data_IF_489541469585
#
_entry.id   IF_489541469585
#
_cell.length_a   1.000
_cell.length_b   1.000
_cell.length_c   1.000
_cell.angle_alpha   90.00
_cell.angle_beta   90.00
_cell.angle_gamma   90.00
#
_symmetry.space_group_name_H-M   'P 1'
#
loop_
_entity.id
_entity.type
_entity.pdbx_description
1 polymer ?
#
# COMPACT_ATOMS: atom_id res chain seq x y z
N UNK A 1 -4.32 -11.49 -0.44
CA UNK A 1 -4.87 -11.62 1.07
C UNK A 1 -6.10 -10.74 0.87
N UNK A 2 -5.75 -9.46 1.28
CA UNK A 2 -6.55 -8.51 1.25
C UNK A 2 -8.17 -8.44 0.39
N UNK A 3 -8.22 -8.73 -0.98
CA UNK A 3 -9.31 -9.27 -1.39
C UNK A 3 -9.97 -10.39 -0.61
N UNK A 4 -9.18 -11.07 -0.51
CA UNK A 4 -9.95 -12.82 -0.08
C UNK A 4 -10.60 -12.30 1.21
N UNK A 5 -9.77 -11.99 2.08
CA UNK A 5 -10.11 -11.52 3.69
C UNK A 5 -11.11 -10.59 3.34
N UNK A 6 -11.32 -9.90 2.67
CA UNK A 6 -12.54 -8.79 2.33
C UNK A 6 -13.76 -9.83 2.25
N UNK A 7 -13.90 -10.58 0.82
CA UNK A 7 -15.27 -11.33 0.27
C UNK A 7 -14.82 -12.56 1.62
N UNK A 8 -14.43 -13.40 1.96
CA UNK A 8 -14.48 -14.15 3.46
C UNK A 8 -15.62 -13.22 4.43
N UNK A 9 -14.88 -11.84 5.04
CA UNK A 9 -15.95 -11.29 5.87
C UNK A 9 -17.26 -10.89 5.37
N UNK A 10 -17.25 -10.22 4.32
CA UNK A 10 -18.80 -10.18 3.68
C UNK A 10 -19.75 -11.36 3.33
N UNK A 11 -19.19 -12.67 3.03
CA UNK A 11 -19.61 -13.89 2.95
C UNK A 11 -20.14 -14.37 4.52
N UNK A 12 -19.23 -14.23 6.10
CA UNK A 12 -19.61 -14.28 6.78
C UNK A 12 -20.99 -13.26 7.07
N UNK A 13 -20.77 -12.21 6.71
CA UNK A 13 -21.70 -11.28 7.17
C UNK A 13 -23.06 -11.74 6.63
N UNK A 14 -22.98 -11.83 5.44
CA UNK A 14 -24.12 -12.65 4.72
C UNK A 14 -25.02 -13.84 5.03
N UNK A 15 -24.28 -14.51 5.74
CA UNK A 15 -24.12 -15.91 6.30
C UNK A 15 -25.16 -15.64 7.26
N UNK A 16 -24.75 -14.86 8.80
CA UNK A 16 -25.06 -14.55 9.54
C UNK A 16 -26.59 -13.79 9.36
N UNK A 17 -26.92 -12.96 8.70
CA UNK A 17 -28.09 -12.33 8.02
C UNK A 17 -28.65 -13.44 7.28
N UNK A 18 -28.84 -13.91 6.71
CA UNK A 18 -29.46 -15.26 6.77
C UNK A 18 -29.72 -16.11 6.95
N UNK A 19 -29.28 -16.95 8.66
CA UNK A 19 -28.91 -17.55 9.49
C UNK A 19 -30.29 -16.93 10.68
N UNK A 20 -30.00 -15.55 10.74
CA UNK A 20 -31.20 -14.49 11.42
C UNK A 20 -32.53 -14.47 10.68
N UNK A 21 -32.64 -14.89 9.37
CA UNK A 21 -33.94 -14.49 8.76
C UNK A 21 -34.05 -12.80 8.36
N UNK A 22 -32.58 -12.46 8.60
CA UNK A 22 -32.96 -10.88 8.40
C UNK A 22 -32.93 -10.53 6.92
N UNK A 23 -33.06 -8.94 6.82
CA UNK A 23 -32.51 -8.75 5.43
C UNK A 23 -31.33 -7.87 4.90
N UNK A 24 -30.77 -7.77 4.23
CA UNK A 24 -29.53 -6.64 3.93
C UNK A 24 -29.84 -5.46 4.25
N UNK A 25 -31.42 -5.03 3.87
CA UNK A 25 -31.55 -3.72 3.76
C UNK A 25 -31.78 -3.18 5.53
N UNK A 26 -32.09 -3.83 6.03
CA UNK A 26 -32.19 -3.40 7.81
C UNK A 26 -30.66 -3.05 8.12
N UNK A 27 -29.64 -3.36 7.77
CA UNK A 27 -28.44 -2.93 7.87
C UNK A 27 -27.94 -2.40 7.64
N UNK A 28 -28.60 -1.59 6.74
CA UNK A 28 -27.86 -0.30 5.95
C UNK A 28 -28.74 1.21 6.48
N UNK A 29 -28.64 1.36 7.37
CA UNK A 29 -29.40 2.58 8.16
C UNK A 29 -28.47 3.39 7.47
N UNK A 30 -28.76 4.39 7.36
CA UNK A 30 -28.22 6.10 6.49
C UNK A 30 -28.23 6.92 8.04
N UNK A 31 -28.56 7.08 9.14
CA UNK A 31 -28.05 7.93 9.71
C UNK A 31 -26.73 6.90 11.02
N UNK A 32 -26.96 5.70 11.37
CA UNK A 32 -25.90 5.32 11.47
C UNK A 32 -24.51 5.30 10.72
N UNK A 33 -24.82 4.97 9.14
CA UNK A 33 -23.89 5.23 8.69
C UNK A 33 -22.88 6.44 8.33
N UNK A 34 -23.70 7.70 8.50
CA UNK A 34 -23.10 9.15 8.71
C UNK A 34 -22.11 9.12 10.02
N UNK A 35 -22.72 8.60 10.87
CA UNK A 35 -22.28 8.53 12.32
C UNK A 35 -20.79 7.78 11.87
N UNK A 36 -21.08 6.53 11.36
CA UNK A 36 -19.92 5.65 11.65
C UNK A 36 -18.98 6.32 10.45
N UNK A 37 -19.14 6.40 9.23
CA UNK A 37 -18.28 6.87 8.04
C UNK A 37 -17.92 8.47 8.36
N UNK A 38 -18.96 9.31 9.10
CA UNK A 38 -18.78 11.04 8.93
C UNK A 38 -17.60 10.77 10.07
N UNK A 39 -17.84 10.12 11.56
CA UNK A 39 -17.15 10.39 12.40
C UNK A 39 -15.55 10.47 12.24
N UNK A 40 -15.70 8.59 11.78
CA UNK A 40 -14.03 8.15 11.41
C UNK A 40 -13.20 9.05 10.42
N UNK A 41 -14.07 9.79 9.57
CA UNK A 41 -13.06 10.75 8.28
C UNK A 41 -13.06 11.73 9.21
N UNK A 42 -13.56 12.15 10.05
CA UNK A 42 -13.46 13.74 10.35
C UNK A 42 -12.28 13.31 11.53
N UNK A 43 -12.20 12.68 12.26
CA UNK A 43 -11.49 12.11 13.60
C UNK A 43 -10.17 12.18 12.85
N UNK A 44 -10.12 10.99 11.91
CA UNK A 44 -8.88 10.88 11.27
C UNK A 44 -8.48 11.88 10.43
N UNK A 45 -9.31 12.96 10.33
CA UNK A 45 -8.42 14.21 9.39
C UNK A 45 -8.24 15.49 10.57
N UNK A 46 -8.69 15.39 11.96
CA UNK A 46 -8.41 16.31 12.73
C UNK A 46 -6.75 15.77 13.57
N UNK A 47 -6.60 14.48 13.19
CA UNK A 47 -5.39 13.61 14.04
C UNK A 47 -4.39 14.03 12.99
N UNK A 48 -4.25 15.09 11.75
CA UNK A 48 -2.88 14.98 10.90
C UNK A 48 -3.19 16.23 10.00
N UNK A 49 -2.33 16.72 9.64
CA UNK A 49 -2.30 18.56 8.57
C UNK A 49 -3.17 17.42 7.34
N UNK A 50 -3.88 18.57 6.57
CA UNK A 50 -4.77 18.84 5.19
C UNK A 50 -3.92 17.99 4.37
N UNK A 51 -2.44 17.95 4.54
CA UNK A 51 -1.35 17.43 3.07
C UNK A 51 -1.49 15.97 3.76
N UNK A 52 -1.56 15.21 5.04
CA UNK A 52 -1.58 13.66 5.51
C UNK A 52 -2.75 13.63 4.79
N UNK A 53 -4.08 14.49 4.68
CA UNK A 53 -5.19 13.78 4.55
C UNK A 53 -5.24 13.52 3.19
N UNK A 54 -4.52 14.29 2.44
CA UNK A 54 -4.42 14.71 0.48
C UNK A 54 -3.87 13.20 0.34
N UNK A 55 -2.42 12.64 0.70
CA UNK A 55 -1.30 11.71 0.44
C UNK A 55 -2.94 9.96 1.02
N UNK A 56 -2.77 10.60 2.44
CA UNK A 56 -4.49 9.36 2.34
C UNK A 56 -5.12 8.86 1.32
N UNK A 57 -5.45 9.77 0.41
CA UNK A 57 -6.18 9.58 -0.26
C UNK A 57 -5.62 9.12 -1.66
N UNK A 58 -4.46 9.76 -2.04
CA UNK A 58 -4.08 9.03 -2.93
C UNK A 58 -3.60 7.00 -3.18
N UNK A 59 -2.81 7.52 -1.88
CA UNK A 59 -2.33 5.51 -1.32
C UNK A 59 -3.59 4.65 -1.44
N UNK A 60 -4.65 5.06 -1.34
CA UNK A 60 -5.76 4.32 -1.03
C UNK A 60 -5.54 3.08 -2.47
N UNK A 61 -5.54 3.43 -4.09
CA UNK A 61 -5.59 2.35 -4.99
C UNK A 61 -4.11 1.51 -4.63
N UNK A 62 -3.44 2.54 -4.33
CA UNK A 62 -2.02 1.36 -4.05
C UNK A 62 -1.97 0.27 -2.94
N UNK A 63 -3.26 0.99 -1.55
CA UNK A 63 -3.03 0.20 -0.75
C UNK A 63 -3.99 -1.16 -0.81
N UNK A 64 -4.78 -1.03 -1.77
CA UNK A 64 -5.96 -2.16 -2.53
C UNK A 64 -5.05 -3.06 -3.50
N UNK A 65 -4.25 -2.62 -4.07
CA UNK A 65 -3.89 -3.72 -5.41
C UNK A 65 -2.38 -3.85 -4.81
N UNK A 66 -1.83 -3.89 -3.94
CA UNK A 66 -0.58 -4.29 -2.91
C UNK A 66 0.49 -3.69 -3.58
N UNK A 67 1.71 -4.10 -2.35
CA UNK A 67 3.37 -3.08 -3.07
C UNK A 67 3.93 -4.25 -3.84
N UNK A 68 4.11 -4.06 -5.73
CA UNK A 68 4.52 -4.80 -6.08
C UNK A 68 6.42 -4.32 -6.00
N UNK A 69 6.81 -5.67 -5.94
CA UNK A 69 8.09 -5.96 -5.66
C UNK A 69 8.49 -7.19 -4.64
N UNK A 70 9.19 -8.16 -4.84
CA UNK A 70 9.58 -8.89 -3.82
C UNK A 70 10.29 -8.44 -3.30
N UNK A 71 10.98 -9.08 -1.81
CA UNK A 71 11.83 -8.58 -0.95
C UNK A 71 13.02 -9.42 -1.42
N UNK A 72 12.80 -10.47 -2.31
CA UNK A 72 13.99 -11.32 -2.79
C UNK A 72 14.73 -10.80 -4.36
N UNK A 73 14.03 -9.91 -4.82
CA UNK A 73 13.72 -9.58 -6.56
C UNK A 73 15.08 -8.24 -5.43
N UNK A 74 14.69 -7.62 -4.77
CA UNK A 74 15.47 -6.35 -4.11
C UNK A 74 16.47 -6.73 -3.77
N UNK A 75 16.84 -7.45 -2.71
CA UNK A 75 17.98 -8.45 -2.49
C UNK A 75 19.02 -8.71 -3.78
N UNK A 76 18.40 -9.43 -4.60
CA UNK A 76 19.07 -9.82 -5.45
C UNK A 76 19.69 -8.91 -5.89
N UNK A 77 19.02 -7.60 -6.77
CA UNK A 77 19.51 -6.38 -7.25
C UNK A 77 20.67 -5.48 -6.40
N UNK A 78 20.17 -5.42 -5.01
CA UNK A 78 21.41 -5.36 -4.05
C UNK A 78 22.83 -5.74 -3.93
N UNK A 79 22.63 -6.89 -3.97
CA UNK A 79 23.77 -7.89 -4.52
C UNK A 79 24.59 -8.04 -5.19
N UNK A 80 24.10 -7.77 -6.91
CA UNK A 80 23.99 -7.30 -7.76
C UNK A 80 25.07 -6.00 -7.93
N UNK A 81 24.73 -4.90 -7.27
CA UNK A 81 25.36 -3.87 -7.05
C UNK A 81 26.29 -3.80 -6.21
N UNK A 82 26.67 -4.57 -5.39
CA UNK A 82 27.60 -4.27 -4.48
C UNK A 82 28.61 -5.60 -5.03
N UNK A 83 28.25 -6.31 -6.10
CA UNK A 83 29.11 -7.17 -6.85
C UNK A 83 30.11 -6.13 -7.69
N UNK A 84 29.07 -5.80 -8.26
CA UNK A 84 29.69 -4.90 -9.67
C UNK A 84 30.40 -3.70 -9.26
N UNK A 85 30.42 -2.89 -8.09
CA UNK A 85 31.14 -2.25 -7.33
C UNK A 85 32.74 -2.60 -6.68
N UNK A 86 32.57 -3.63 -6.36
CA UNK A 86 33.51 -4.95 -6.07
C UNK A 86 34.73 -5.18 -6.93
N UNK A 87 33.86 -5.96 -8.39
CA UNK A 87 34.59 -6.19 -9.38
C UNK A 87 35.18 -5.04 -10.63
N UNK A 88 34.14 -4.10 -10.70
CA UNK A 88 34.62 -2.55 -11.61
C UNK A 88 34.77 -1.59 -10.92
N UNK A 89 34.49 -1.60 -9.62
CA UNK A 89 34.66 -0.03 -8.70
C UNK A 89 33.92 0.63 -8.69
N UNK A 90 33.75 1.87 -8.11
CA UNK A 90 32.33 3.10 -7.91
C UNK A 90 31.92 3.56 -9.50
N UNK A 91 32.73 3.53 -10.08
CA UNK A 91 32.15 4.26 -11.22
C UNK A 91 31.28 3.75 -12.13
N UNK A 92 31.50 1.97 -12.07
CA UNK A 92 30.36 1.16 -12.98
C UNK A 92 29.30 1.31 -12.74
N UNK A 93 28.58 1.71 -10.92
CA UNK A 93 27.70 2.18 -10.63
C UNK A 93 26.79 3.30 -11.64
N UNK A 94 27.80 4.20 -11.98
CA UNK A 94 26.72 5.74 -13.07
C UNK A 94 25.95 5.23 -14.12
N UNK A 95 26.46 4.01 -14.65
CA UNK A 95 25.84 3.29 -15.59
C UNK A 95 24.42 2.25 -14.67
N UNK A 96 24.92 2.04 -13.99
CA UNK A 96 23.36 1.09 -13.09
C UNK A 96 22.57 2.32 -12.54
N UNK A 97 22.89 3.83 -12.80
CA UNK A 97 21.94 4.60 -11.97
C UNK A 97 21.12 5.09 -12.94
N UNK A 98 21.83 5.18 -14.48
CA UNK A 98 20.48 5.36 -15.47
C UNK A 98 20.01 4.46 -15.98
N UNK A 99 19.86 3.35 -15.55
CA UNK A 99 19.01 2.29 -15.85
C UNK A 99 17.86 1.50 -14.59
N UNK A 100 18.26 2.14 -13.38
CA UNK A 100 17.76 1.61 -12.31
C UNK A 100 16.30 2.24 -12.12
N UNK A 101 14.76 2.00 -12.48
CA UNK A 101 13.30 2.42 -12.42
C UNK A 101 13.19 2.99 -10.57
N UNK A 102 13.62 2.52 -10.00
CA UNK A 102 13.21 2.78 -8.61
C UNK A 102 13.75 3.74 -8.25
N UNK A 103 13.26 5.32 -7.62
CA UNK A 103 13.99 6.55 -7.75
C UNK A 103 14.62 6.27 -6.39
N UNK A 104 14.06 5.49 -5.18
CA UNK A 104 15.08 5.42 -4.12
C UNK A 104 16.27 4.77 -4.34
N UNK A 105 16.46 3.47 -4.94
CA UNK A 105 17.49 2.83 -5.18
C UNK A 105 18.35 4.02 -6.17
N UNK A 106 17.88 4.77 -7.13
CA UNK A 106 18.50 5.18 -7.85
C UNK A 106 19.08 6.47 -7.06
N UNK A 107 18.56 6.68 -6.17
CA UNK A 107 18.89 8.26 -5.86
C UNK A 107 19.86 7.75 -4.45
N UNK A 108 20.01 6.34 -3.95
CA UNK A 108 20.68 5.52 -2.79
C UNK A 108 21.95 5.24 -3.63
N UNK A 109 22.24 4.56 -4.87
CA UNK A 109 23.05 5.21 -5.68
C UNK A 109 24.28 5.77 -6.40
N UNK A 110 22.95 7.06 -6.54
CA UNK A 110 24.04 8.41 -6.94
C UNK A 110 24.75 9.00 -5.67
N UNK A 111 24.41 8.50 -4.48
CA UNK A 111 24.96 9.22 -3.38
C UNK A 111 26.04 8.34 -3.02
N UNK A 112 26.77 7.07 -4.04
CA UNK A 112 27.36 6.43 -3.12
C UNK A 112 28.58 6.20 -4.44
N UNK A 113 28.27 6.17 -5.66
CA UNK A 113 29.13 6.23 -6.92
C UNK A 113 29.42 7.60 -6.80
#
# INVERSE_FOLDING_TARGET
MLIIGMLIAFAGLYAMITLEGAHVEALLLPAPMILVFGATIAIGLAGGTVNDAKEAVRALPRALRGLPGSSEELIQKVVGYAEKARSEGLLALEDAVAEEKDPFLRQALQNIA
#
